data_IF_515035324367
#
_entry.id   IF_515035324367
#
_cell.length_a   1.000
_cell.length_b   1.000
_cell.length_c   1.000
_cell.angle_alpha   90.00
_cell.angle_beta   90.00
_cell.angle_gamma   90.00
#
_symmetry.space_group_name_H-M   'P 1'
#
loop_
_entity.id
_entity.type
_entity.pdbx_description
1 polymer ?
#
# COMPACT_ATOMS: atom_id res chain seq x y z
N UNK A 1 -30.18 4.29 -13.89
CA UNK A 1 -30.20 2.06 -12.82
C UNK A 1 -29.17 1.59 -14.02
N UNK A 2 -27.82 1.94 -13.94
CA UNK A 2 -27.00 1.18 -15.06
C UNK A 2 -26.35 -0.09 -14.86
N UNK A 3 -26.15 -0.53 -15.85
CA UNK A 3 -25.84 -2.08 -15.49
C UNK A 3 -24.55 -2.41 -14.73
N UNK A 4 -24.17 -3.38 -14.11
CA UNK A 4 -23.03 -3.97 -13.48
C UNK A 4 -22.55 -3.34 -11.98
N UNK A 5 -23.38 -3.45 -11.29
CA UNK A 5 -23.31 -4.38 -9.77
C UNK A 5 -23.00 -5.71 -9.76
N UNK A 6 -21.89 -6.05 -10.62
CA UNK A 6 -21.20 -7.34 -10.50
C UNK A 6 -20.72 -7.35 -8.58
N UNK A 7 -21.51 -8.11 -8.00
CA UNK A 7 -21.02 -8.55 -7.00
C UNK A 7 -19.62 -8.16 -6.92
N UNK A 8 -18.71 -7.72 -6.21
CA UNK A 8 -17.24 -7.76 -5.95
C UNK A 8 -17.06 -9.18 -5.10
N UNK A 9 -16.43 -10.28 -5.46
CA UNK A 9 -16.53 -11.42 -4.64
C UNK A 9 -14.45 -11.49 -4.24
N UNK A 10 -14.41 -12.29 -3.50
CA UNK A 10 -13.18 -12.42 -3.49
C UNK A 10 -12.26 -13.45 -4.08
N UNK A 11 -11.36 -13.45 -4.35
CA UNK A 11 -10.38 -14.04 -5.57
C UNK A 11 -10.73 -15.36 -5.05
N UNK A 12 -10.01 -16.20 -6.64
CA UNK A 12 -10.95 -17.89 -6.69
C UNK A 12 -9.63 -18.31 -6.00
N UNK A 13 -9.95 -19.68 -5.30
CA UNK A 13 -9.02 -20.16 -4.65
C UNK A 13 -7.35 -20.75 -5.50
N UNK A 14 -7.70 -20.71 -6.84
CA UNK A 14 -6.91 -20.99 -7.60
C UNK A 14 -5.59 -20.27 -7.66
N UNK A 15 -6.06 -18.49 -7.25
CA UNK A 15 -5.48 -17.44 -7.04
C UNK A 15 -4.82 -17.44 -5.96
N UNK A 16 -5.44 -18.02 -4.79
CA UNK A 16 -4.96 -18.38 -3.45
C UNK A 16 -4.46 -19.00 -3.11
N UNK A 17 -4.41 -19.99 -3.91
CA UNK A 17 -2.67 -20.73 -4.11
C UNK A 17 -1.90 -20.71 -4.28
N UNK A 18 -1.56 -19.96 -5.74
CA UNK A 18 -0.65 -18.94 -6.22
C UNK A 18 0.11 -17.66 -5.50
N UNK A 19 -0.28 -17.71 -4.27
CA UNK A 19 0.42 -16.65 -3.18
C UNK A 19 1.45 -17.04 -2.91
N UNK A 20 1.65 -18.69 -2.84
CA UNK A 20 2.68 -19.40 -2.26
C UNK A 20 3.92 -18.87 -3.31
N UNK A 21 3.85 -18.03 -4.25
CA UNK A 21 5.26 -17.75 -5.72
C UNK A 21 5.37 -17.05 -4.92
N UNK A 22 5.02 -15.80 -3.59
CA UNK A 22 5.80 -15.08 -3.14
C UNK A 22 7.20 -14.96 -2.66
N UNK A 23 7.57 -16.52 -2.55
CA UNK A 23 8.58 -17.21 -1.87
C UNK A 23 9.77 -16.68 -2.96
N UNK A 24 9.68 -17.24 -4.40
CA UNK A 24 9.65 -16.82 -5.43
C UNK A 24 9.90 -15.45 -5.90
N UNK A 25 8.98 -14.70 -5.89
CA UNK A 25 9.56 -13.32 -6.26
C UNK A 25 10.19 -12.75 -4.94
N UNK A 26 10.58 -13.41 -3.57
CA UNK A 26 11.72 -12.40 -2.91
C UNK A 26 12.87 -13.20 -3.64
N UNK A 27 12.80 -14.13 -3.96
CA UNK A 27 14.32 -14.66 -4.58
C UNK A 27 14.29 -13.88 -5.85
N UNK A 28 13.53 -13.32 -6.85
CA UNK A 28 13.77 -12.47 -7.67
C UNK A 28 14.40 -10.57 -7.23
N UNK A 29 13.45 -10.65 -6.11
CA UNK A 29 13.88 -9.22 -5.39
C UNK A 29 15.29 -9.36 -4.86
N UNK A 30 15.90 -10.07 -4.60
CA UNK A 30 17.58 -10.35 -4.27
C UNK A 30 18.24 -10.13 -5.39
N UNK A 31 17.70 -11.09 -6.73
CA UNK A 31 18.52 -11.35 -7.82
C UNK A 31 18.23 -9.73 -8.15
N UNK A 32 17.59 -8.89 -8.44
CA UNK A 32 16.89 -7.51 -8.71
C UNK A 32 17.69 -6.05 -8.49
N UNK A 33 18.18 -6.80 -7.36
CA UNK A 33 19.02 -5.76 -6.53
C UNK A 33 20.03 -4.84 -6.92
N UNK A 34 21.03 -5.50 -7.87
CA UNK A 34 21.22 -4.66 -8.76
C UNK A 34 21.10 -3.54 -9.97
N UNK A 35 19.98 -4.40 -10.37
CA UNK A 35 18.60 -3.83 -11.17
C UNK A 35 18.41 -2.27 -10.56
N UNK A 36 17.73 -2.93 -9.28
CA UNK A 36 16.55 -1.86 -8.18
C UNK A 36 18.28 -0.61 -8.21
N UNK A 37 19.12 -0.92 -8.46
CA UNK A 37 19.98 0.44 -7.62
C UNK A 37 20.18 1.39 -8.62
N UNK A 38 19.56 1.49 -9.89
CA UNK A 38 18.87 1.77 -10.96
C UNK A 38 17.67 2.82 -10.48
N UNK A 39 16.82 2.63 -9.45
CA UNK A 39 15.91 3.29 -9.56
C UNK A 39 16.20 4.57 -8.85
N UNK A 40 15.52 5.37 -8.59
CA UNK A 40 15.68 6.73 -8.33
C UNK A 40 15.80 7.32 -6.87
N UNK A 41 16.73 8.06 -6.38
CA UNK A 41 17.29 8.10 -5.08
C UNK A 41 15.86 9.07 -4.48
N UNK A 42 15.87 9.02 -3.13
CA UNK A 42 15.31 9.79 -2.00
C UNK A 42 15.91 11.16 -1.91
N UNK A 43 15.27 11.89 -1.76
CA UNK A 43 15.63 13.69 -0.94
C UNK A 43 15.90 13.37 0.66
N UNK A 44 15.84 12.90 1.48
CA UNK A 44 15.96 12.43 2.55
C UNK A 44 14.72 12.38 3.44
N UNK A 45 13.49 12.43 2.98
CA UNK A 45 12.50 12.81 3.87
C UNK A 45 11.46 11.28 4.34
N UNK A 46 10.66 11.60 5.50
CA UNK A 46 10.75 10.62 6.57
C UNK A 46 9.49 9.60 5.50
N UNK A 47 9.60 8.32 5.40
CA UNK A 47 8.59 7.42 4.73
C UNK A 47 8.47 6.49 5.92
N UNK A 48 7.11 6.09 6.33
CA UNK A 48 6.49 5.30 7.03
C UNK A 48 5.22 4.38 6.32
N UNK A 49 5.94 3.19 6.61
CA UNK A 49 5.46 1.86 6.22
C UNK A 49 4.99 1.06 7.24
N UNK A 50 3.66 0.95 6.67
CA UNK A 50 2.46 0.24 7.80
C UNK A 50 2.35 -1.53 7.05
N UNK A 51 2.63 -2.24 7.89
CA UNK A 51 2.29 -3.60 7.28
C UNK A 51 1.05 -3.98 6.99
N UNK A 52 0.51 -5.57 6.49
CA UNK A 52 -0.76 -5.63 6.49
C UNK A 52 -1.21 -6.42 7.43
N UNK A 53 -2.77 -7.30 7.98
CA UNK A 53 -3.23 -7.81 8.78
C UNK A 53 -1.91 -8.86 9.08
N UNK A 54 -2.11 -9.48 10.08
CA UNK A 54 -1.00 -10.70 11.09
C UNK A 54 0.70 -10.42 10.86
N UNK A 55 0.78 -9.36 9.96
CA UNK A 55 2.31 -9.18 9.54
C UNK A 55 2.24 -7.74 10.61
N UNK A 56 4.27 -8.12 10.80
CA UNK A 56 4.85 -6.87 11.28
C UNK A 56 6.04 -5.90 10.16
N UNK A 57 6.60 -5.38 11.55
CA UNK A 57 7.58 -4.75 10.28
C UNK A 57 8.62 -5.61 10.13
N UNK A 58 8.68 -6.71 10.60
CA UNK A 58 9.63 -8.22 9.87
C UNK A 58 9.23 -8.24 8.05
N UNK A 59 7.80 -8.07 8.46
CA UNK A 59 7.25 -8.56 6.99
C UNK A 59 7.59 -7.39 6.09
N UNK A 60 7.87 -6.18 6.49
CA UNK A 60 8.35 -4.89 5.94
C UNK A 60 9.76 -4.71 5.31
N UNK A 61 10.26 -5.24 5.88
CA UNK A 61 11.99 -5.18 5.99
C UNK A 61 12.67 -5.16 4.86
N UNK A 62 11.96 -5.71 3.85
CA UNK A 62 12.92 -5.93 2.24
C UNK A 62 12.50 -4.38 1.72
N UNK A 63 11.43 -4.26 1.52
CA UNK A 63 10.70 -2.35 1.27
C UNK A 63 11.74 -1.61 1.81
N UNK A 64 11.79 -1.40 3.40
CA UNK A 64 12.38 -0.43 3.96
C UNK A 64 13.51 -0.17 4.17
N UNK A 65 14.32 -1.47 3.89
CA UNK A 65 16.00 -1.50 3.95
C UNK A 65 16.47 -0.69 2.66
N UNK A 66 15.54 -1.58 1.11
CA UNK A 66 15.75 -0.73 -0.11
C UNK A 66 15.69 0.67 0.38
N UNK A 67 15.03 1.19 0.42
CA UNK A 67 14.32 2.46 0.58
C UNK A 67 15.24 3.25 1.38
N UNK A 68 15.74 2.81 2.32
CA UNK A 68 16.66 3.58 3.19
C UNK A 68 18.20 3.57 2.21
N UNK A 69 18.31 2.41 1.82
CA UNK A 69 19.58 2.39 0.66
C UNK A 69 19.43 3.18 -0.73
N UNK A 70 18.60 3.94 -0.78
CA UNK A 70 17.85 4.99 -1.36
C UNK A 70 17.98 6.39 -1.02
N UNK A 71 17.97 6.21 0.30
CA UNK A 71 18.51 7.48 1.10
C UNK A 71 17.46 8.04 1.57
N UNK A 72 15.83 7.50 1.80
CA UNK A 72 15.01 7.79 2.35
C UNK A 72 15.22 7.74 4.05
N UNK A 73 14.52 8.25 5.17
CA UNK A 73 14.06 8.03 6.40
C UNK A 73 13.00 7.22 6.70
N UNK A 74 13.82 5.89 6.17
CA UNK A 74 12.34 5.19 6.47
C UNK A 74 12.10 4.87 8.15
N UNK A 75 11.16 4.66 8.28
CA UNK A 75 10.47 4.08 9.98
C UNK A 75 9.31 3.30 9.32
N UNK A 76 8.83 1.68 10.26
CA UNK A 76 7.84 0.84 10.18
C UNK A 76 7.03 1.42 11.46
N UNK A 77 5.96 1.16 11.28
CA UNK A 77 4.91 1.01 12.04
C UNK A 77 4.55 1.30 13.72
N UNK A 78 5.71 0.43 14.33
CA UNK A 78 6.45 0.08 15.19
C UNK A 78 5.08 -0.31 16.68
N UNK A 79 3.97 -0.84 15.88
CA UNK A 79 3.57 -1.45 16.61
C UNK A 79 3.26 -2.73 16.86
N UNK A 80 3.91 -3.18 17.08
CA UNK A 80 3.84 -5.20 16.73
C UNK A 80 3.73 -5.90 15.87
N UNK A 81 2.97 -6.64 15.72
CA UNK A 81 2.05 -7.15 14.94
C UNK A 81 0.51 -6.80 14.55
N UNK A 82 0.03 -6.41 13.44
CA UNK A 82 -0.94 -5.84 12.84
C UNK A 82 -2.40 -6.81 13.09
N UNK A 83 -2.87 -6.69 14.17
CA UNK A 83 -3.84 -7.35 14.75
C UNK A 83 -5.63 -6.42 14.62
N UNK A 84 -5.25 -5.34 13.76
CA UNK A 84 -6.70 -4.50 13.39
C UNK A 84 -6.10 -3.16 14.12
N UNK A 85 -7.73 -2.42 14.35
CA UNK A 85 -7.67 -0.89 15.03
C UNK A 85 -8.34 -1.25 16.78
N UNK A 86 -7.35 -2.06 16.91
CA UNK A 86 -7.33 -2.64 18.87
C UNK A 86 -7.09 -1.53 19.41
N UNK A 87 -7.60 -1.37 21.23
CA UNK A 87 -7.57 0.17 21.88
C UNK A 87 -6.45 0.28 21.64
N UNK A 88 -5.93 1.69 21.26
CA UNK A 88 -4.67 2.23 21.46
C UNK A 88 -4.02 2.40 20.01
N UNK A 89 -4.28 1.33 19.34
CA UNK A 89 -3.40 1.07 17.69
C UNK A 89 -3.61 2.48 17.52
N UNK A 90 -4.99 3.15 16.81
CA UNK A 90 -5.17 4.62 16.36
C UNK A 90 -4.41 5.27 16.85
N UNK A 91 -4.19 6.00 17.79
CA UNK A 91 -3.37 6.68 19.10
C UNK A 91 -2.27 6.81 18.52
N UNK A 92 -1.63 5.49 18.56
CA UNK A 92 0.06 5.37 18.41
C UNK A 92 0.25 5.28 16.89
N UNK A 93 -0.57 5.23 15.58
CA UNK A 93 -0.37 5.71 14.64
C UNK A 93 -0.32 7.73 14.51
N UNK A 94 -1.10 7.87 15.03
CA UNK A 94 -1.10 9.35 14.81
C UNK A 94 -0.29 9.83 15.41
N UNK A 95 0.17 9.57 16.74
CA UNK A 95 1.42 10.08 17.67
C UNK A 95 2.66 9.48 16.72
N UNK A 96 2.85 8.77 16.01
CA UNK A 96 4.09 8.24 15.65
C UNK A 96 3.85 9.11 14.20
N UNK A 97 2.98 9.56 12.89
CA UNK A 97 2.90 10.63 12.01
C UNK A 97 3.10 11.68 12.89
N UNK A 98 3.13 12.08 13.77
CA UNK A 98 3.17 13.34 14.35
C UNK A 98 4.76 13.92 14.93
N UNK A 99 5.35 12.58 15.61
CA UNK A 99 6.46 12.34 15.78
C UNK A 99 7.88 12.43 14.81
N UNK A 100 7.04 11.58 13.67
CA UNK A 100 8.52 11.51 12.34
C UNK A 100 7.85 12.90 11.70
N UNK A 101 6.86 13.66 11.43
CA UNK A 101 6.84 14.67 10.74
C UNK A 101 7.52 15.92 11.80
N UNK A 102 7.21 16.02 13.06
CA UNK A 102 8.07 17.34 13.68
C UNK A 102 9.39 17.12 13.77
N UNK A 103 10.19 15.51 13.85
CA UNK A 103 11.53 15.47 14.03
C UNK A 103 11.83 15.66 13.05
N UNK A 104 11.44 15.12 11.51
CA UNK A 104 12.31 16.35 10.36
C UNK A 104 12.05 17.27 10.08
N UNK A 105 10.88 17.78 10.66
CA UNK A 105 10.69 19.01 10.00
C UNK A 105 9.92 19.03 8.11
N UNK A 106 9.52 18.25 8.61
CA UNK A 106 8.92 17.61 6.49
C UNK A 106 7.91 16.79 6.49
N UNK A 107 7.02 16.48 5.68
CA UNK A 107 6.04 15.73 5.47
C UNK A 107 6.65 14.39 5.58
N UNK A 108 5.34 13.89 5.86
CA UNK A 108 6.05 12.25 5.66
C UNK A 108 5.17 11.49 4.57
N UNK A 109 5.98 10.79 3.56
CA UNK A 109 5.21 9.71 2.67
C UNK A 109 4.81 8.37 3.27
N UNK A 110 3.58 8.12 2.96
CA UNK A 110 3.19 6.87 3.83
C UNK A 110 2.94 5.70 2.76
N UNK A 111 3.57 4.25 3.20
CA UNK A 111 3.36 3.24 2.28
C UNK A 111 2.61 2.27 3.26
N UNK A 112 1.37 1.62 2.59
CA UNK A 112 0.89 0.89 3.24
C UNK A 112 0.35 -0.52 2.35
N UNK A 113 0.54 -1.50 3.00
CA UNK A 113 0.02 -2.46 2.60
C UNK A 113 -0.91 -3.47 2.83
N UNK A 114 -2.16 -3.72 2.43
CA UNK A 114 -3.03 -4.91 2.79
C UNK A 114 -3.65 -3.84 3.56
N UNK A 115 -4.04 -4.08 4.99
CA UNK A 115 -4.68 -3.15 6.29
C UNK A 115 -3.84 -2.13 6.23
N UNK A 116 -2.38 -1.91 6.08
CA UNK A 116 -1.71 -0.95 6.36
C UNK A 116 -2.04 -0.03 5.42
N UNK A 117 -2.23 -0.21 4.23
CA UNK A 117 -3.01 1.08 3.18
C UNK A 117 -4.11 1.45 3.68
N UNK A 118 -5.27 0.74 3.89
CA UNK A 118 -6.52 1.14 4.67
C UNK A 118 -5.77 2.24 5.95
N UNK A 119 -5.00 2.45 6.97
CA UNK A 119 -4.54 2.85 7.70
C UNK A 119 -3.87 4.39 7.07
N UNK A 120 -3.21 3.89 5.76
CA UNK A 120 -2.00 4.82 5.47
C UNK A 120 -3.29 6.39 4.67
N UNK A 121 -4.26 5.60 4.39
CA UNK A 121 -5.40 6.34 3.97
C UNK A 121 -6.06 7.05 4.96
N UNK A 122 -6.56 6.75 5.80
CA UNK A 122 -7.03 7.08 6.78
C UNK A 122 -6.11 8.35 7.68
N UNK A 123 -5.14 8.07 7.85
CA UNK A 123 -4.09 9.00 8.60
C UNK A 123 -3.76 10.86 8.02
N UNK A 124 -3.77 10.18 6.25
CA UNK A 124 -3.55 11.15 5.44
C UNK A 124 -4.96 11.88 5.45
N UNK A 125 -5.93 11.46 5.63
CA UNK A 125 -7.26 12.15 5.56
C UNK A 125 -7.28 13.24 6.76
N UNK A 126 -6.80 12.57 8.07
CA UNK A 126 -6.86 13.13 9.34
C UNK A 126 -5.62 14.19 9.61
N UNK A 127 -4.62 14.03 8.66
CA UNK A 127 -3.34 14.99 9.22
C UNK A 127 -3.11 15.08 7.91
N UNK A 128 -3.56 15.84 6.95
CA UNK A 128 -3.32 16.00 5.48
C UNK A 128 -1.73 17.54 5.46
N UNK A 129 -1.59 17.90 6.09
CA UNK A 129 -0.99 18.50 6.12
C UNK A 129 1.04 18.47 7.14
N UNK A 130 0.62 17.29 7.42
CA UNK A 130 1.67 15.92 7.55
C UNK A 130 2.28 15.05 6.86
N UNK A 131 1.03 15.05 5.37
CA UNK A 131 1.26 13.54 4.89
C UNK A 131 1.88 14.42 3.42
N UNK A 132 2.79 13.60 2.86
CA UNK A 132 3.49 13.83 1.80
C UNK A 132 2.85 13.63 0.01
N UNK A 133 2.60 11.92 0.88
CA UNK A 133 1.89 11.40 -0.21
C UNK A 133 1.90 9.49 0.19
N UNK A 134 0.41 9.24 -0.09
CA UNK A 134 0.08 7.98 0.11
C UNK A 134 0.41 6.63 -0.90
N UNK A 135 1.06 5.57 -0.83
CA UNK A 135 1.13 4.65 -1.65
C UNK A 135 0.63 3.03 -1.08
N UNK A 136 -0.38 2.66 -1.65
CA UNK A 136 -1.44 1.71 -1.33
C UNK A 136 -0.90 0.31 -1.85
N UNK A 137 -0.23 -0.75 -1.43
CA UNK A 137 -0.10 -1.85 -1.97
C UNK A 137 -0.95 -3.38 -1.63
N UNK A 138 -1.95 -3.87 -2.75
CA UNK A 138 -3.08 -4.65 -2.35
C UNK A 138 -3.97 -4.35 -1.70
N UNK A 139 -4.40 -3.10 -1.43
CA UNK A 139 -5.15 -2.45 -0.31
C UNK A 139 -6.71 -2.64 -0.95
N UNK A 140 -7.37 -3.28 -0.04
CA UNK A 140 -8.92 -3.21 -0.59
C UNK A 140 -10.21 -1.80 0.21
N UNK A 141 -9.71 -0.87 -0.19
CA UNK A 141 -10.43 0.34 0.61
C UNK A 141 -11.60 0.67 -0.24
N UNK A 142 -12.05 0.38 -1.78
CA UNK A 142 -12.96 0.74 -2.57
C UNK A 142 -13.72 -0.39 -2.81
N UNK A 143 -13.97 -1.72 -1.99
CA UNK A 143 -15.05 -2.48 -1.79
C UNK A 143 -15.63 -3.21 -0.75
N UNK A 144 -17.02 -3.99 -0.95
CA UNK A 144 -17.28 -4.28 -0.14
C UNK A 144 -16.07 -5.49 1.00
N UNK A 145 -16.55 -5.50 2.36
CA UNK A 145 -15.40 -5.71 3.52
C UNK A 145 -15.26 -7.47 2.89
N UNK A 146 -16.18 -8.08 2.57
CA UNK A 146 -16.22 -9.36 2.26
C UNK A 146 -15.64 -9.84 0.93
N UNK A 147 -14.88 -8.78 -0.24
CA UNK A 147 -14.43 -9.14 -1.21
C UNK A 147 -12.77 -9.60 -0.92
N UNK A 148 -12.45 -10.02 -0.10
CA UNK A 148 -11.30 -10.09 0.79
C UNK A 148 -11.27 -11.52 1.16
N UNK A 149 -10.09 -12.85 0.91
CA UNK A 149 -10.40 -14.28 1.42
C UNK A 149 -9.54 -13.98 2.84
N UNK A 150 -9.76 -12.82 3.30
CA UNK A 150 -8.48 -12.39 4.73
C UNK A 150 -9.51 -11.73 5.70
N UNK A 151 -10.96 -11.97 4.99
CA UNK A 151 -11.89 -11.33 6.49
C UNK A 151 -12.15 -12.09 7.50
N UNK A 152 -11.87 -13.55 7.76
CA UNK A 152 -12.17 -14.56 8.48
C UNK A 152 -10.80 -14.02 9.54
N UNK A 153 -9.61 -13.90 8.93
CA UNK A 153 -8.63 -13.51 9.77
C UNK A 153 -8.55 -12.53 10.15
N UNK A 154 -9.42 -11.39 9.58
CA UNK A 154 -8.89 -9.88 10.39
C UNK A 154 -10.40 -10.18 11.44
N UNK A 155 -11.67 -10.56 11.21
CA UNK A 155 -12.66 -11.13 12.73
C UNK A 155 -11.88 -11.52 13.85
N UNK A 156 -10.76 -12.52 13.64
CA UNK A 156 -10.02 -13.51 14.51
C UNK A 156 -8.77 -12.92 15.29
N UNK A 157 -8.46 -11.64 14.38
CA UNK A 157 -7.14 -10.87 14.75
C UNK A 157 -8.10 -9.82 15.15
N UNK A 158 -9.01 -9.22 14.83
CA UNK A 158 -9.34 -7.80 15.74
C UNK A 158 -10.10 -8.02 16.67
N UNK A 159 -10.97 -8.97 16.24
CA UNK A 159 -12.16 -9.43 17.54
C UNK A 159 -13.22 -8.51 17.11
N UNK A 160 -13.61 -7.36 15.99
CA UNK A 160 -14.12 -6.91 15.07
C UNK A 160 -14.84 -7.59 13.66
N UNK A 161 -15.98 -7.75 13.92
CA UNK A 161 -16.61 -7.95 12.76
C UNK A 161 -16.35 -7.30 11.29
N UNK A 162 -15.93 -7.71 10.07
CA UNK A 162 -15.65 -7.16 8.96
C UNK A 162 -16.98 -6.45 8.38
N UNK A 163 -17.87 -6.77 8.83
CA UNK A 163 -19.02 -6.50 8.05
C UNK A 163 -19.43 -4.79 8.98
N UNK A 164 -19.25 -4.71 10.38
CA UNK A 164 -19.01 -3.67 11.33
C UNK A 164 -17.88 -3.23 11.89
N UNK A 165 -17.36 -3.28 10.83
CA UNK A 165 -15.60 -2.74 10.82
C UNK A 165 -15.90 -0.82 11.52
N UNK A 166 -15.42 -0.72 12.84
CA UNK A 166 -15.62 0.45 13.98
C UNK A 166 -15.19 1.70 12.97
N UNK A 167 -15.50 2.77 13.34
CA UNK A 167 -15.36 4.26 12.79
C UNK A 167 -14.02 4.48 11.58
N UNK A 168 -14.22 4.86 10.53
CA UNK A 168 -13.41 5.28 10.02
C UNK A 168 -12.48 6.75 10.32
N UNK A 169 -11.65 6.90 10.45
CA UNK A 169 -11.20 7.94 12.13
C UNK A 169 -10.67 9.23 10.69
N UNK A 170 -10.83 9.09 9.63
CA UNK A 170 -10.48 10.02 9.01
C UNK A 170 -11.72 10.25 7.19
N UNK A 171 -13.15 9.32 7.56
CA UNK A 171 -14.09 9.56 7.19
C UNK A 171 -14.17 8.39 6.13
N UNK A 172 -15.13 8.22 5.02
CA UNK A 172 -15.04 7.20 4.07
C UNK A 172 -14.10 6.89 3.36
N UNK A 173 -13.66 5.22 3.90
CA UNK A 173 -12.64 4.56 3.57
C UNK A 173 -11.81 4.74 1.67
N UNK A 174 -13.02 4.83 0.63
CA UNK A 174 -13.07 4.79 -0.53
C UNK A 174 -12.62 6.13 -1.28
N UNK A 175 -12.55 7.40 -0.38
CA UNK A 175 -12.54 8.65 -0.45
C UNK A 175 -11.44 8.91 -0.67
N UNK A 176 -10.87 9.48 -1.68
CA UNK A 176 -9.22 9.35 -2.02
C UNK A 176 -8.90 10.21 -1.04
N UNK A 177 -7.56 10.27 -0.51
CA UNK A 177 -7.42 10.87 0.54
C UNK A 177 -6.81 12.80 0.01
N UNK A 178 -6.54 13.76 0.24
CA UNK A 178 -6.52 14.94 -0.31
C UNK A 178 -4.89 15.36 -0.34
N UNK A 179 -4.45 14.66 -0.87
CA UNK A 179 -2.45 14.47 -1.28
C UNK A 179 -2.77 13.06 -2.12
N UNK A 180 -1.39 13.50 -2.81
CA UNK A 180 -1.02 12.38 -3.59
C UNK A 180 -1.32 11.28 -3.71
N UNK A 181 -1.95 10.40 -4.34
CA UNK A 181 -2.27 9.00 -3.97
C UNK A 181 -1.95 7.93 -4.77
N UNK A 182 -0.82 6.61 -4.49
CA UNK A 182 -1.20 6.04 -6.19
C UNK A 182 -1.49 4.24 -5.26
N UNK A 183 -2.46 3.40 -6.39
CA UNK A 183 -2.59 2.39 -5.66
C UNK A 183 -1.59 1.52 -6.69
N UNK A 184 -1.14 0.58 -6.60
CA UNK A 184 -0.37 -0.31 -6.57
C UNK A 184 -1.38 -2.04 -6.28
N UNK A 185 -1.99 -2.24 -7.50
CA UNK A 185 -2.70 -3.11 -7.61
C UNK A 185 -2.18 -4.30 -8.41
N UNK A 186 -2.99 -5.87 -7.86
CA UNK A 186 -2.56 -6.71 -8.94
C UNK A 186 -4.11 -7.13 -9.43
N UNK A 187 -3.71 -8.02 -10.90
CA UNK A 187 -5.57 -8.65 -11.16
C UNK A 187 -5.09 -10.42 -10.68
N UNK A 188 -3.56 -10.64 -10.30
CA UNK A 188 -3.22 -12.05 -9.72
C UNK A 188 -3.09 -12.11 -8.67
N UNK A 189 -3.81 -11.26 -8.05
CA UNK A 189 -3.73 -11.19 -5.86
C UNK A 189 -5.17 -12.18 -5.94
N UNK A 190 -4.55 -12.73 -4.93
CA UNK A 190 -5.25 -14.17 -4.19
C UNK A 190 -6.06 -14.14 -2.88
N UNK A 191 -5.52 -12.48 -2.62
CA UNK A 191 -6.71 -12.42 -1.21
C UNK A 191 -7.10 -11.36 -1.20
N UNK A 192 -7.24 -10.28 -2.27
CA UNK A 192 -7.95 -8.75 -2.39
C UNK A 192 -8.31 -8.86 -3.16
N UNK A 193 -9.80 -8.74 -3.54
CA UNK A 193 -10.22 -8.61 -5.00
C UNK A 193 -10.03 -7.29 -5.69
N UNK A 194 -8.59 -7.64 -7.00
CA UNK A 194 -7.99 -5.99 -7.15
C UNK A 194 -9.00 -4.73 -7.40
N UNK A 195 -10.51 -5.10 -8.23
CA UNK A 195 -11.13 -3.89 -8.34
C UNK A 195 -11.11 -2.77 -6.91
N UNK A 196 -11.25 -3.80 -5.83
CA UNK A 196 -11.35 -2.98 -4.28
C UNK A 196 -10.40 -2.11 -4.29
N UNK A 197 -8.94 -2.62 -4.64
CA UNK A 197 -8.10 -1.93 -4.43
C UNK A 197 -7.41 -0.70 -5.43
N UNK A 198 -8.21 -0.45 -6.11
CA UNK A 198 -8.37 1.05 -6.95
C UNK A 198 -8.61 2.03 -6.58
N UNK A 199 -8.04 2.97 -6.61
CA UNK A 199 -8.15 4.98 -7.27
C UNK A 199 -9.09 4.78 -7.72
N UNK A 200 -10.14 5.75 -8.32
CA UNK A 200 -10.50 6.80 -9.06
C UNK A 200 -9.49 7.33 -9.25
N UNK A 201 -9.12 7.90 -10.96
CA UNK A 201 -7.85 8.57 -11.27
C UNK A 201 -8.43 10.14 -11.17
N UNK A 202 -7.49 10.88 -10.56
CA UNK A 202 -7.87 12.13 -10.73
C UNK A 202 -6.47 13.00 -11.39
N UNK A 203 -6.69 14.36 -10.59
CA UNK A 203 -4.97 15.37 -11.18
C UNK A 203 -4.80 15.20 -10.07
N UNK A 204 -4.55 13.90 -8.57
CA UNK A 204 -3.61 13.47 -7.97
C UNK A 204 -3.53 12.00 -7.17
N UNK A 205 -4.57 11.20 -8.16
CA UNK A 205 -4.58 9.76 -7.91
C UNK A 205 -4.37 9.19 -9.12
N UNK A 206 -3.93 8.09 -8.79
CA UNK A 206 -3.64 6.60 -10.09
C UNK A 206 -3.28 5.39 -9.80
N UNK A 207 -3.50 4.93 -10.28
CA UNK A 207 -3.64 3.47 -10.11
C UNK A 207 -2.40 2.64 -10.74
N UNK A 208 -1.19 1.61 -10.80
CA UNK A 208 -0.11 0.85 -11.14
C UNK A 208 -0.69 -0.71 -11.31
N UNK A 209 -0.83 -1.11 -12.24
CA UNK A 209 -0.94 -2.69 -12.01
C UNK A 209 0.75 -3.35 -12.19
N UNK A 210 0.99 -4.20 -11.49
CA UNK A 210 2.44 -5.39 -11.45
C UNK A 210 1.40 -6.82 -11.62
N UNK A 211 2.33 -7.41 -12.07
CA UNK A 211 1.72 -9.06 -11.96
C UNK A 211 2.30 -9.65 -10.44
N UNK A 212 1.88 -9.70 -9.50
CA UNK A 212 2.60 -10.17 -8.32
C UNK A 212 1.52 -10.66 -7.54
N UNK A 213 1.94 -11.67 -6.75
CA UNK A 213 1.02 -12.02 -5.60
C UNK A 213 0.84 -10.87 -4.16
N UNK A 214 -0.12 -10.94 -3.58
CA UNK A 214 -0.33 -10.05 -2.66
C UNK A 214 0.22 -10.08 -1.64
N UNK A 215 1.22 -11.57 -1.13
CA UNK A 215 1.75 -11.77 -0.12
C UNK A 215 3.54 -11.04 -0.05
N UNK A 216 3.47 -11.21 -1.62
CA UNK A 216 4.75 -10.42 -2.53
C UNK A 216 5.12 -8.79 -2.74
N UNK A 217 3.72 -8.45 -2.79
CA UNK A 217 4.15 -6.98 -2.84
C UNK A 217 4.70 -6.24 -2.13
N UNK A 218 4.60 -6.41 -1.27
CA UNK A 218 6.20 -5.99 -0.06
C UNK A 218 7.74 -6.48 0.01
N UNK A 219 8.21 -6.85 -1.30
CA UNK A 219 9.28 -7.13 -1.82
C UNK A 219 9.21 -7.14 -3.35
N UNK A 220 7.83 -7.47 -4.31
CA UNK A 220 8.30 -7.90 -5.30
C UNK A 220 8.77 -6.20 -6.01
N UNK A 221 9.74 -7.09 -6.97
CA UNK A 221 10.95 -5.99 -7.49
C UNK A 221 10.00 -4.69 -8.52
N UNK A 222 9.29 -4.92 -9.18
CA UNK A 222 8.02 -4.84 -9.98
C UNK A 222 7.68 -3.38 -8.65
N UNK A 223 6.84 -3.92 -7.84
CA UNK A 223 6.25 -2.63 -6.47
C UNK A 223 7.78 -1.87 -5.94
N UNK A 224 8.96 -2.20 -5.75
CA UNK A 224 9.58 -1.59 -5.07
C UNK A 224 9.78 -0.49 -5.58
N UNK A 225 10.51 -1.07 -7.36
CA UNK A 225 10.62 0.06 -8.41
C UNK A 225 9.69 1.03 -8.25
N UNK A 226 8.32 0.97 -8.14
CA UNK A 226 7.73 1.85 -8.78
C UNK A 226 7.12 2.44 -7.41
N UNK A 227 7.26 2.36 -6.20
CA UNK A 227 7.71 2.78 -4.86
C UNK A 227 8.43 3.57 -4.93
N UNK A 228 9.60 3.45 -5.11
CA UNK A 228 10.86 4.45 -5.55
C UNK A 228 10.67 5.70 -6.40
N UNK A 229 10.35 5.04 -7.66
CA UNK A 229 9.85 6.31 -8.54
C UNK A 229 8.81 7.19 -7.89
N UNK A 230 7.97 6.82 -7.63
CA UNK A 230 6.70 7.42 -6.69
C UNK A 230 7.29 8.20 -5.66
N UNK A 231 7.93 7.93 -4.67
CA UNK A 231 8.37 8.63 -4.17
C UNK A 231 9.58 9.63 -4.21
N UNK A 232 10.31 9.53 -5.33
CA UNK A 232 10.93 10.40 -5.64
C UNK A 232 10.28 11.87 -6.58
N UNK A 233 9.63 11.92 -6.62
CA UNK A 233 8.83 13.12 -6.67
C UNK A 233 8.41 14.14 -6.32
N UNK A 234 9.34 15.33 -6.63
CA UNK A 234 9.72 16.51 -5.61
C UNK A 234 8.07 17.15 -5.18
N UNK A 235 8.00 17.59 -4.07
CA UNK A 235 6.33 18.19 -3.11
C UNK A 235 6.01 19.47 -4.47
N UNK A 236 4.46 19.16 -4.65
CA UNK A 236 4.22 20.38 -5.89
C UNK A 236 3.84 19.71 -7.09
N UNK A 237 5.15 18.57 -7.31
CA UNK A 237 5.44 18.56 -8.90
C UNK A 237 4.80 16.71 -9.27
N UNK A 238 4.07 16.85 -8.52
CA UNK A 238 2.92 14.71 -8.78
C UNK A 238 3.19 15.02 -10.16
N UNK A 239 3.22 13.59 -11.11
CA UNK A 239 2.96 13.46 -12.52
C UNK A 239 2.73 11.55 -11.95
N UNK A 240 1.67 11.46 -13.22
CA UNK A 240 1.52 10.06 -13.25
C UNK A 240 2.45 8.80 -13.91
N UNK A 241 2.35 7.69 -13.49
CA UNK A 241 3.32 7.19 -13.64
C UNK A 241 3.80 6.77 -14.88
N UNK A 242 5.33 6.82 -15.25
CA UNK A 242 5.29 7.00 -17.09
C UNK A 242 5.67 5.74 -17.45
N UNK A 243 4.80 5.07 -18.10
CA UNK A 243 5.30 3.69 -18.43
C UNK A 243 5.71 3.23 -19.85
N UNK A 244 6.29 4.34 -19.88
CA UNK A 244 7.12 4.48 -21.97
C UNK A 244 8.59 3.50 -21.17
N UNK A 245 8.92 3.51 -22.84
CA UNK A 245 9.84 2.02 -22.82
C UNK A 245 9.86 0.94 -22.05
N UNK A 246 10.62 0.44 -21.36
CA UNK A 246 11.07 -0.93 -21.13
C UNK A 246 10.18 -1.33 -19.68
N UNK A 247 9.22 -0.05 -18.99
CA UNK A 247 8.26 0.46 -17.91
C UNK A 247 6.92 -0.51 -18.70
N UNK A 248 6.67 -0.31 -19.86
CA UNK A 248 5.36 -0.89 -20.73
C UNK A 248 5.35 -2.52 -20.64
N UNK A 249 6.37 -3.11 -20.50
CA UNK A 249 6.71 -4.80 -20.62
C UNK A 249 6.64 -5.41 -18.97
N UNK A 250 6.74 -4.05 -18.08
CA UNK A 250 6.49 -4.84 -16.49
C UNK A 250 5.46 -4.22 -15.74
N UNK A 251 4.59 -3.34 -16.40
CA UNK A 251 3.54 -2.41 -15.67
C UNK A 251 2.63 -2.49 -16.89
N UNK A 252 1.65 -3.17 -16.94
CA UNK A 252 0.60 -3.51 -17.71
C UNK A 252 -0.87 -1.96 -17.91
N UNK A 253 -1.17 -1.75 -19.15
CA UNK A 253 -2.05 -0.75 -18.88
C UNK A 253 -3.31 -0.85 -17.34
N UNK A 254 -3.57 -0.17 -16.51
CA UNK A 254 -4.32 -0.42 -15.67
C UNK A 254 -6.07 -1.03 -16.17
N UNK A 255 -6.18 0.21 -17.30
CA UNK A 255 -7.15 -0.06 -17.50
C UNK A 255 -7.82 -1.61 -18.98
N UNK A 256 -7.03 -2.31 -18.94
CA UNK A 256 -7.01 -2.97 -20.23
C UNK A 256 -7.83 -4.26 -19.75
#
# INVERSE_FOLDING_TARGET
MSAAEHALHAPSKALMFLEGRALHEFGAFLGALPLLSLAPKGDGHPVLVLPGLVASDSSTKPLRSFLKSRGYAVSGWGQGRNLGLRAGVRDGMVELLRELSDSHGRKVSLVGWSLGGLYARQLAKLMPDRVRSVITLGSPFAGPPKATNAWRVYEMASGHSAEHAEPHFGGALAETPPVPTTAIFSRTDGICAWQGCMETPSAMSENIEVESSHCGMGHHPAVVYAVAERLAQPEGEWAPFDRAGWRSMVYPNPSR
#
